data_IF_361298826100
#
_entry.id   IF_361298826100
#
_cell.length_a   1.000
_cell.length_b   1.000
_cell.length_c   1.000
_cell.angle_alpha   90.00
_cell.angle_beta   90.00
_cell.angle_gamma   90.00
#
_symmetry.space_group_name_H-M   'P 1'
#
loop_
_entity.id
_entity.type
_entity.pdbx_description
1 polymer ?
#
# COMPACT_ATOMS: atom_id res chain seq x y z
N UNK A 1 35.99 -4.90 -8.34
CA UNK A 1 35.60 -4.76 -7.78
C UNK A 1 34.91 -5.03 -7.45
N UNK A 2 34.72 -5.03 -7.32
CA UNK A 2 34.58 -5.04 -7.11
C UNK A 2 32.98 -5.06 -6.72
N UNK A 3 33.47 -5.40 -7.02
CA UNK A 3 32.81 -5.21 -6.29
C UNK A 3 32.01 -4.79 -5.91
N UNK A 4 32.89 -4.58 -6.52
CA UNK A 4 32.23 -3.92 -6.02
C UNK A 4 31.06 -3.80 -6.03
N UNK A 5 31.45 -3.92 -6.26
CA UNK A 5 30.43 -3.66 -6.24
C UNK A 5 29.22 -4.17 -5.79
N UNK A 6 29.52 -4.03 -5.59
CA UNK A 6 28.54 -4.25 -5.37
C UNK A 6 28.08 -4.29 -4.59
N UNK A 7 28.69 -4.05 -5.16
CA UNK A 7 28.31 -3.92 -3.75
C UNK A 7 27.43 -3.29 -3.25
N UNK A 8 27.70 -3.10 -3.99
CA UNK A 8 26.73 -2.60 -3.65
C UNK A 8 25.99 -2.43 -3.67
N UNK A 9 26.01 -2.49 -4.03
CA UNK A 9 24.66 -2.99 -3.91
C UNK A 9 24.03 -3.01 -3.06
N UNK A 10 24.27 -3.39 -3.04
CA UNK A 10 23.81 -4.03 -2.40
C UNK A 10 23.69 -3.59 -1.64
N UNK A 11 24.15 -3.37 -1.67
CA UNK A 11 23.98 -2.83 -0.28
C UNK A 11 23.21 -2.35 -0.98
N UNK A 12 23.75 -2.06 -0.66
CA UNK A 12 22.53 -1.34 -0.84
C UNK A 12 21.23 -1.55 -1.34
N UNK A 13 21.47 -2.35 -1.14
CA UNK A 13 20.32 -2.97 -1.29
C UNK A 13 18.76 -2.89 -0.61
N UNK A 14 19.42 -2.50 0.69
CA UNK A 14 18.17 -2.27 1.32
C UNK A 14 16.95 -1.54 1.10
N UNK A 15 15.92 -1.82 0.87
CA UNK A 15 14.81 -0.87 0.07
C UNK A 15 14.24 0.01 0.89
N UNK A 16 14.15 2.04 0.50
CA UNK A 16 13.40 2.59 1.34
C UNK A 16 12.51 2.31 2.07
N UNK A 17 12.82 2.65 3.31
CA UNK A 17 11.18 2.69 3.99
C UNK A 17 9.51 2.55 3.15
N UNK A 18 8.58 1.72 3.16
CA UNK A 18 7.68 2.09 2.35
C UNK A 18 6.87 3.35 2.65
N UNK A 19 7.05 3.76 4.12
CA UNK A 19 6.35 4.91 4.76
C UNK A 19 7.35 6.22 4.08
N UNK A 20 8.58 6.22 3.16
CA UNK A 20 9.00 7.30 2.59
C UNK A 20 7.62 7.67 1.33
N UNK A 21 7.51 6.71 1.13
CA UNK A 21 6.52 6.35 -0.06
C UNK A 21 4.99 6.91 0.13
N UNK A 22 4.45 7.50 1.68
CA UNK A 22 3.39 7.96 1.94
C UNK A 22 3.73 9.28 2.55
N UNK A 23 2.26 10.07 2.15
CA UNK A 23 2.36 11.71 2.77
C UNK A 23 1.44 11.85 3.09
N UNK A 24 1.58 12.17 4.53
CA UNK A 24 0.27 12.48 5.44
C UNK A 24 -1.47 12.79 4.98
N UNK A 25 -0.97 13.62 3.78
CA UNK A 25 -2.35 13.87 3.14
C UNK A 25 -2.61 12.48 2.32
N UNK A 26 -2.41 11.67 2.04
CA UNK A 26 -2.93 10.54 1.11
C UNK A 26 -3.16 9.48 2.36
N UNK A 27 -3.58 10.06 3.62
CA UNK A 27 -4.22 8.86 4.90
C UNK A 27 -5.33 9.48 4.81
N UNK A 28 -6.73 8.83 4.90
CA UNK A 28 -8.00 8.94 4.91
C UNK A 28 -8.47 8.17 6.12
N UNK A 29 -8.47 8.35 6.99
CA UNK A 29 -9.05 7.30 8.71
C UNK A 29 -10.62 7.44 8.48
N UNK A 30 -11.11 6.74 8.87
CA UNK A 30 -12.69 6.76 9.27
C UNK A 30 -13.40 6.83 8.08
N UNK A 31 -13.02 6.18 7.00
CA UNK A 31 -14.20 6.29 6.01
C UNK A 31 -14.92 5.27 5.53
N UNK A 32 -15.92 5.27 4.33
CA UNK A 32 -16.56 4.43 4.66
C UNK A 32 -16.93 4.30 2.74
N UNK A 33 -17.43 3.42 2.13
CA UNK A 33 -17.37 2.94 1.04
C UNK A 33 -18.66 1.83 0.99
N UNK A 34 -19.25 2.46 -0.39
CA UNK A 34 -20.84 1.63 -0.48
C UNK A 34 -20.01 0.02 -1.19
N UNK A 35 -19.09 -0.16 -1.94
CA UNK A 35 -18.40 -1.23 -2.25
C UNK A 35 -16.92 -1.66 -2.30
N UNK A 36 -16.42 -2.75 -2.64
CA UNK A 36 -15.16 -2.47 -3.33
C UNK A 36 -14.58 -1.73 -4.22
N UNK A 37 -15.46 -1.78 -4.73
CA UNK A 37 -15.32 -0.56 -6.62
C UNK A 37 -14.87 0.84 -5.95
N UNK A 38 -15.74 1.19 -4.77
CA UNK A 38 -15.75 2.45 -4.68
C UNK A 38 -14.69 2.71 -3.49
N UNK A 39 -14.43 2.29 -2.68
CA UNK A 39 -13.20 1.77 -2.26
C UNK A 39 -11.73 2.18 -2.87
N UNK A 40 -11.51 1.02 -3.57
CA UNK A 40 -10.69 1.28 -4.48
C UNK A 40 -10.62 3.09 -5.50
N UNK A 41 -11.75 3.23 -6.08
CA UNK A 41 -11.60 4.68 -6.55
C UNK A 41 -10.81 5.15 -5.44
N UNK A 42 -11.79 5.30 -4.10
CA UNK A 42 -10.98 6.16 -3.01
C UNK A 42 -9.64 6.49 -3.04
N UNK A 43 -8.88 5.02 -2.72
CA UNK A 43 -7.59 5.20 -2.30
C UNK A 43 -6.90 5.52 -3.96
N UNK A 44 -7.55 5.17 -5.23
CA UNK A 44 -6.44 5.99 -6.08
C UNK A 44 -6.53 7.10 -6.37
N UNK A 45 -7.97 7.84 -5.96
CA UNK A 45 -7.90 9.29 -5.84
C UNK A 45 -7.16 10.00 -5.28
N UNK A 46 -6.94 9.40 -4.29
CA UNK A 46 -5.51 9.88 -3.21
C UNK A 46 -4.38 9.82 -3.99
N UNK A 47 -4.24 8.89 -4.63
CA UNK A 47 -2.83 8.64 -5.51
C UNK A 47 -2.90 9.68 -6.34
N UNK A 48 -4.21 10.21 -6.89
CA UNK A 48 -3.88 11.05 -8.27
C UNK A 48 -3.62 12.49 -7.43
N UNK A 49 -4.25 12.70 -6.45
CA UNK A 49 -4.02 14.16 -5.66
C UNK A 49 -2.85 14.64 -5.41
N UNK A 50 -2.27 13.06 -5.11
CA UNK A 50 -0.63 13.61 -4.83
C UNK A 50 0.20 13.75 -5.76
N UNK A 51 -0.14 13.97 -6.75
CA UNK A 51 0.55 13.49 -8.22
C UNK A 51 1.02 12.33 -8.64
N UNK A 52 0.75 11.03 -8.02
CA UNK A 52 1.62 9.92 -8.22
C UNK A 52 1.08 9.09 -9.15
N UNK A 53 -0.40 9.82 -9.66
CA UNK A 53 -0.29 8.86 -10.86
C UNK A 53 -1.11 9.79 -11.74
N UNK A 54 -1.35 9.63 -12.86
CA UNK A 54 -2.88 10.30 -13.80
C UNK A 54 -3.63 9.48 -13.58
N UNK A 55 -5.41 10.33 -13.65
CA UNK A 55 -6.47 9.62 -13.63
C UNK A 55 -6.64 8.31 -14.00
N UNK A 56 -6.09 7.97 -15.43
CA UNK A 56 -6.52 7.42 -16.05
C UNK A 56 -6.18 5.20 -15.36
N UNK A 57 -4.95 5.61 -14.13
CA UNK A 57 -4.84 4.82 -13.40
C UNK A 57 -5.46 4.08 -12.68
N UNK A 58 -6.65 4.99 -12.02
CA UNK A 58 -7.67 4.59 -11.30
C UNK A 58 -8.47 3.41 -12.21
N UNK A 59 -8.63 3.73 -13.12
CA UNK A 59 -9.38 2.91 -13.62
C UNK A 59 -9.08 1.21 -14.00
N UNK A 60 -7.47 1.42 -14.01
CA UNK A 60 -6.67 0.47 -14.36
C UNK A 60 -6.50 -0.47 -12.81
N UNK A 61 -6.73 0.51 -11.67
CA UNK A 61 -6.90 -0.46 -10.37
C UNK A 61 -8.18 -0.92 -10.50
N UNK A 62 -9.18 -0.49 -10.38
CA UNK A 62 -10.23 -1.78 -10.57
C UNK A 62 -10.12 -2.68 -11.56
N UNK A 63 -10.27 -2.32 -12.81
CA UNK A 63 -10.43 -3.62 -13.42
C UNK A 63 -9.01 -4.70 -12.76
N UNK A 64 -7.80 -4.58 -12.38
CA UNK A 64 -6.72 -5.29 -11.77
C UNK A 64 -7.75 -5.99 -10.73
N UNK A 65 -8.57 -5.24 -9.89
CA UNK A 65 -9.24 -6.11 -8.90
C UNK A 65 -10.32 -6.93 -8.75
N UNK A 66 -10.82 -6.29 -10.12
CA UNK A 66 -12.26 -7.21 -10.51
C UNK A 66 -11.79 -8.29 -11.04
N UNK A 67 -10.08 -8.36 -11.56
CA UNK A 67 -9.68 -9.87 -12.68
C UNK A 67 -9.71 -10.96 -11.25
N UNK A 68 -8.44 -10.39 -10.32
CA UNK A 68 -8.08 -11.16 -9.18
C UNK A 68 -8.35 -9.94 -7.76
N UNK A 69 -8.54 -10.59 -6.90
CA UNK A 69 -8.95 -9.40 -5.86
C UNK A 69 -7.30 -9.31 -5.14
N UNK A 70 -7.40 -8.15 -4.69
CA UNK A 70 -6.01 -7.59 -3.83
C UNK A 70 -6.42 -7.73 -2.34
N UNK A 71 -7.37 -8.72 -1.96
CA UNK A 71 -7.29 -8.79 -0.35
C UNK A 71 -6.34 -9.73 0.10
N UNK A 72 -5.51 -9.27 0.79
CA UNK A 72 -4.19 -10.09 1.41
C UNK A 72 -4.38 -10.90 2.86
N UNK A 73 -5.59 -10.76 3.61
CA UNK A 73 -6.08 -11.00 4.94
C UNK A 73 -5.78 -10.23 5.91
N UNK A 74 -6.21 -10.24 6.95
CA UNK A 74 -6.38 -9.65 8.48
C UNK A 74 -6.79 -8.80 7.79
N UNK A 75 -8.03 -8.25 6.92
CA UNK A 75 -8.96 -7.08 6.73
C UNK A 75 -7.94 -6.01 5.90
N UNK A 76 -7.42 -6.20 5.66
CA UNK A 76 -6.42 -5.60 4.58
C UNK A 76 -6.85 -6.32 2.62
N UNK A 77 -6.34 -4.87 2.39
CA UNK A 77 -6.95 -4.90 0.44
C UNK A 77 -5.56 -3.74 0.05
N UNK A 78 -4.83 -4.29 -1.03
CA UNK A 78 -4.15 -3.38 -1.20
C UNK A 78 -3.41 -3.60 -3.24
N UNK A 79 -4.54 -2.40 -3.17
CA UNK A 79 -5.03 -2.49 -4.69
C UNK A 79 -3.97 -1.81 -5.25
N UNK A 80 -3.84 -1.73 -6.62
CA UNK A 80 -2.43 -1.47 -7.41
C UNK A 80 -3.11 -1.61 -8.88
N UNK A 81 -2.45 -0.95 -9.87
CA UNK A 81 -2.64 -0.96 -11.26
C UNK A 81 -2.00 -2.45 -11.82
N UNK A 82 -2.49 -2.42 -13.06
CA UNK A 82 -1.68 -3.60 -13.86
C UNK A 82 -0.04 -3.13 -14.27
N UNK A 83 0.41 -4.30 -15.18
CA UNK A 83 2.09 -3.71 -15.44
C UNK A 83 1.61 -2.96 -16.75
N UNK A 84 0.46 -3.31 -17.46
CA UNK A 84 0.46 -1.87 -18.46
C UNK A 84 0.14 -1.14 -18.27
N UNK A 85 -0.35 -0.45 -16.84
CA UNK A 85 -0.50 0.96 -16.85
C UNK A 85 0.60 1.37 -16.09
N UNK A 86 1.79 1.29 -16.11
CA UNK A 86 3.22 1.52 -15.79
C UNK A 86 3.31 2.69 -15.81
N UNK A 87 3.04 3.37 -17.23
CA UNK A 87 3.09 4.57 -18.00
C UNK A 87 2.24 5.62 -17.42
N UNK A 88 1.16 5.29 -16.70
CA UNK A 88 0.53 6.22 -15.56
C UNK A 88 0.98 6.64 -14.68
N UNK A 89 2.13 5.93 -13.94
CA UNK A 89 2.45 6.34 -12.67
C UNK A 89 3.88 7.08 -13.07
N UNK A 90 3.27 8.39 -12.33
CA UNK A 90 4.79 9.71 -12.14
C UNK A 90 5.70 9.31 -11.51
N UNK A 91 5.28 8.69 -10.29
CA UNK A 91 6.21 8.23 -9.04
C UNK A 91 5.66 7.17 -8.15
N UNK A 92 6.51 6.75 -7.93
CA UNK A 92 6.03 5.44 -6.47
C UNK A 92 5.58 6.15 -5.85
N UNK A 93 4.41 5.50 -4.62
CA UNK A 93 3.69 6.54 -3.93
C UNK A 93 3.09 5.30 -3.13
N UNK A 94 1.99 5.77 -1.90
CA UNK A 94 1.37 4.88 -1.11
C UNK A 94 0.17 5.81 -1.00
N UNK A 95 -0.70 5.13 -0.40
CA UNK A 95 -2.59 5.94 -0.11
C UNK A 95 -3.17 4.91 0.70
N UNK A 96 -3.35 5.23 1.82
CA UNK A 96 -4.08 4.50 2.91
C UNK A 96 -5.72 5.10 3.18
N UNK A 97 -6.98 4.19 3.04
CA UNK A 97 -8.08 4.78 3.31
C UNK A 97 -8.77 3.76 4.57
N UNK A 98 -9.22 4.09 5.59
CA UNK A 98 -9.70 2.92 6.62
C UNK A 98 -10.98 3.06 6.70
N UNK A 99 -11.46 1.65 7.01
CA UNK A 99 -12.86 1.89 6.44
C UNK A 99 -13.52 0.97 7.99
N UNK A 100 -13.44 1.47 9.08
CA UNK A 100 -13.73 0.86 10.24
C UNK A 100 -15.10 -0.18 10.18
N UNK A 101 -16.03 0.29 9.24
CA UNK A 101 -17.25 -0.28 9.34
C UNK A 101 -17.51 -1.50 8.52
N UNK A 102 -16.17 -1.54 7.72
CA UNK A 102 -15.77 -2.99 6.84
C UNK A 102 -16.15 -2.50 5.63
N UNK A 103 -15.66 -3.31 4.47
CA UNK A 103 -16.47 -2.89 2.87
C UNK A 103 -16.32 -4.46 2.48
N UNK A 104 -17.17 -4.98 2.17
CA UNK A 104 -17.75 -6.24 0.88
C UNK A 104 -16.54 -6.45 0.00
N UNK A 105 -15.58 -7.35 0.19
CA UNK A 105 -14.11 -7.30 -0.52
C UNK A 105 -14.28 -8.83 -1.30
N UNK A 106 -14.91 -9.17 -2.47
CA UNK A 106 -15.32 -9.87 -3.03
C UNK A 106 -15.69 -11.21 -1.90
N UNK A 107 -16.26 -11.06 -1.44
CA UNK A 107 -16.85 -11.97 -0.16
C UNK A 107 -15.91 -12.10 1.11
N UNK A 108 -14.82 -11.15 1.21
CA UNK A 108 -13.78 -10.68 2.27
C UNK A 108 -13.85 -9.58 2.85
N UNK A 109 -13.89 -9.54 3.96
CA UNK A 109 -14.49 -8.28 5.12
C UNK A 109 -12.94 -6.87 4.76
N UNK A 110 -13.31 -6.39 4.68
CA UNK A 110 -12.00 -5.41 4.38
C UNK A 110 -11.81 -3.91 5.45
N UNK A 111 -11.35 -3.21 6.22
CA UNK A 111 -10.82 -2.70 7.04
C UNK A 111 -10.27 -1.51 6.71
N UNK A 112 -9.16 -1.62 5.71
CA UNK A 112 -8.24 -0.89 5.30
C UNK A 112 -7.67 -1.15 4.18
N UNK A 113 -7.54 -0.08 3.19
CA UNK A 113 -7.33 -0.67 1.85
C UNK A 113 -5.58 0.37 1.94
N UNK A 114 -4.48 -0.32 1.34
CA UNK A 114 -3.59 0.71 1.16
C UNK A 114 -2.93 0.54 -0.31
N UNK A 115 -3.41 1.72 -1.07
CA UNK A 115 -2.98 1.38 -2.83
C UNK A 115 -1.74 1.62 -3.48
N UNK A 116 -1.13 1.12 -4.18
CA UNK A 116 0.04 1.32 -4.65
C UNK A 116 0.30 2.19 -5.84
N UNK A 117 1.39 2.89 -6.34
CA UNK A 117 1.67 3.79 -6.99
C UNK A 117 3.13 3.12 -7.66
N UNK A 118 3.28 2.17 -8.41
CA UNK A 118 4.51 2.22 -8.42
C UNK A 118 4.97 1.76 -9.97
N UNK A 119 5.69 2.00 -11.11
CA UNK A 119 6.54 1.71 -12.10
C UNK A 119 7.38 0.56 -12.36
N UNK A 120 7.17 -0.47 -12.70
CA UNK A 120 8.30 -1.24 -13.22
C UNK A 120 8.32 -2.27 -12.19
N UNK A 121 9.18 -2.71 -11.65
CA UNK A 121 9.90 -3.62 -10.85
C UNK A 121 9.58 -3.30 -9.24
N UNK A 122 9.35 -2.06 -8.82
CA UNK A 122 10.12 -1.08 -7.67
C UNK A 122 8.22 -1.66 -6.57
N UNK A 123 6.98 -2.13 -7.41
CA UNK A 123 6.29 -2.66 -6.83
C UNK A 123 6.18 -3.66 -5.58
N UNK A 124 7.40 -5.21 -6.14
CA UNK A 124 8.29 -5.78 -5.17
C UNK A 124 8.24 -5.57 -4.33
N UNK A 125 9.55 -4.52 -3.90
CA UNK A 125 9.71 -4.57 -2.01
C UNK A 125 8.80 -4.19 -1.66
N UNK A 126 8.10 -3.12 -2.24
CA UNK A 126 6.66 -2.59 -1.47
C UNK A 126 5.85 -3.24 -0.96
N UNK A 127 5.47 -4.76 -1.47
CA UNK A 127 4.10 -5.71 -1.28
C UNK A 127 5.36 -6.67 0.22
N UNK A 128 6.90 -6.08 -0.28
CA UNK A 128 7.62 -7.31 0.52
C UNK A 128 7.18 -6.89 1.78
N UNK A 129 7.77 -5.55 2.15
CA UNK A 129 7.36 -4.90 3.35
C UNK A 129 6.27 -4.61 3.89
N UNK A 130 4.74 -4.69 3.02
CA UNK A 130 3.75 -4.76 3.42
C UNK A 130 3.19 -6.63 4.27
N UNK A 131 4.41 -7.30 3.26
CA UNK A 131 3.55 -9.10 3.81
C UNK A 131 4.88 -9.14 4.79
N UNK A 132 5.95 -8.49 5.22
CA UNK A 132 6.60 -8.10 6.62
C UNK A 132 5.27 -7.90 7.69
N UNK A 133 4.96 -6.47 7.67
CA UNK A 133 4.19 -6.04 8.49
C UNK A 133 2.64 -7.24 8.91
N UNK A 134 2.06 -7.27 7.94
CA UNK A 134 1.08 -8.45 7.73
C UNK A 134 0.59 -9.86 8.36
N UNK A 135 2.16 -10.50 8.74
CA UNK A 135 2.66 -11.33 8.72
C UNK A 135 2.45 -11.18 10.59
N UNK A 136 2.24 -10.11 10.86
CA UNK A 136 2.37 -10.04 12.91
C UNK A 136 0.77 -9.68 12.76
N UNK A 137 0.09 -10.37 13.33
CA UNK A 137 -1.43 -9.89 13.66
C UNK A 137 -1.56 -8.86 14.41
N UNK A 138 -0.89 -8.80 15.63
CA UNK A 138 -1.19 -7.84 16.43
C UNK A 138 -0.25 -6.24 15.73
N UNK A 139 0.65 -6.67 14.83
CA UNK A 139 0.83 -5.35 14.25
C UNK A 139 -0.45 -4.63 13.34
N UNK A 140 -0.80 -5.96 11.99
CA UNK A 140 -2.10 -5.86 11.69
C UNK A 140 -3.10 -5.19 12.46
N UNK A 141 -3.18 -5.66 13.16
CA UNK A 141 -4.52 -4.66 13.70
C UNK A 141 -4.06 -3.80 14.79
N UNK A 142 -3.01 -3.14 14.69
CA UNK A 142 -2.51 -2.14 15.41
C UNK A 142 -2.80 -0.90 14.12
N UNK A 143 -2.13 -1.50 13.08
CA UNK A 143 -2.08 -0.35 11.83
C UNK A 143 -4.16 -0.73 11.29
N UNK A 144 -4.50 -1.35 11.25
CA UNK A 144 -6.14 -1.29 10.71
C UNK A 144 -6.72 -0.52 11.78
N UNK A 145 -6.57 -0.30 12.91
CA UNK A 145 -7.19 0.05 13.74
C UNK A 145 -7.11 1.43 14.07
N UNK A 146 -5.79 2.09 13.80
CA UNK A 146 -5.10 3.22 14.33
C UNK A 146 -6.07 4.14 14.11
N UNK A 147 -6.19 4.99 15.17
CA UNK A 147 -6.89 5.99 15.46
C UNK A 147 -6.78 7.90 14.91
N UNK A 148 -4.79 7.42 14.54
CA UNK A 148 -4.51 8.91 14.16
C UNK A 148 -3.24 8.36 12.83
N UNK A 149 -2.99 9.89 12.14
CA UNK A 149 -2.01 9.72 11.28
C UNK A 149 -0.60 9.09 11.34
N UNK A 150 -0.42 9.61 12.37
CA UNK A 150 1.04 9.32 13.00
C UNK A 150 0.71 7.75 13.68
N UNK A 151 -0.28 7.67 14.05
CA UNK A 151 -0.17 6.08 14.78
C UNK A 151 -0.45 4.74 12.87
N UNK A 152 -0.82 5.55 11.92
CA UNK A 152 -0.60 4.22 10.55
C UNK A 152 0.91 4.76 10.48
N UNK A 153 1.62 5.70 10.25
CA UNK A 153 2.72 5.85 10.28
C UNK A 153 3.78 4.35 11.00
N UNK A 154 3.78 4.73 12.19
CA UNK A 154 4.16 4.12 13.34
C UNK A 154 4.06 2.28 12.88
N UNK A 155 2.91 2.29 12.69
CA UNK A 155 2.48 0.88 12.37
C UNK A 155 2.88 0.15 10.88
N UNK A 156 2.64 1.21 10.07
CA UNK A 156 3.46 0.78 9.07
C UNK A 156 4.85 0.59 8.48
N UNK A 157 5.44 0.16 9.85
CA UNK A 157 7.10 0.27 9.47
C UNK A 157 7.07 -0.92 10.22
N UNK A 158 7.98 -1.65 9.35
CA UNK A 158 8.37 -3.46 9.98
C UNK A 158 8.91 -3.46 10.99
N UNK A 159 8.29 -4.25 12.11
CA UNK A 159 9.15 -4.42 13.69
C UNK A 159 10.75 -4.90 13.10
N UNK A 160 11.58 -4.04 13.60
CA UNK A 160 13.30 -5.03 13.66
C UNK A 160 13.28 -6.13 14.79
N UNK A 161 13.43 -5.71 14.79
CA UNK A 161 13.93 -5.94 15.83
C UNK A 161 13.91 -6.31 16.65
N UNK A 162 14.28 -5.94 16.48
CA UNK A 162 14.76 -5.87 16.49
C UNK A 162 15.27 -5.86 17.13
N UNK A 163 15.66 -5.87 16.79
CA UNK A 163 16.46 -5.92 16.97
C UNK A 163 16.73 -6.11 18.07
N UNK A 164 16.58 -6.31 18.29
CA UNK A 164 17.50 -6.20 18.63
C UNK A 164 17.74 -6.36 19.57
N UNK A 165 17.75 -6.64 19.25
CA UNK A 165 18.29 -6.64 20.11
C UNK A 165 18.64 -6.80 20.52
#
# INVERSE_FOLDING_TARGET
MDDTVADDVAAGSVPAPITDLLAPGSIRLASSAGDWEAAVRQVGELLVAAGAVVPGYVDLMVERDRDISTFVGEGFAIPHGTLAGRDLVERDALAVVQFPDGVDWHGERVEMCIGIAASGGSHVPILAQLAEILMEPDQAEALRTAATVDAVFTYLTPTDDESDD
#
